data_IF_078994660453
#
_entry.id   IF_078994660453
#
_cell.length_a   1.000
_cell.length_b   1.000
_cell.length_c   1.000
_cell.angle_alpha   90.00
_cell.angle_beta   90.00
_cell.angle_gamma   90.00
#
_symmetry.space_group_name_H-M   'P 1'
#
loop_
_entity.id
_entity.type
_entity.pdbx_description
1 polymer ?
#
# COMPACT_ATOMS: atom_id res chain seq x y z
N UNK A 1 16.02 25.67 15.87
CA UNK A 1 15.08 25.61 17.12
C UNK A 1 14.60 24.09 16.92
N UNK A 2 15.42 23.13 17.72
CA UNK A 2 15.25 21.82 17.69
C UNK A 2 13.75 21.46 18.31
N UNK A 3 12.94 21.36 18.20
CA UNK A 3 11.26 21.21 18.44
C UNK A 3 11.10 19.88 19.57
N UNK A 4 11.60 19.91 20.04
CA UNK A 4 11.05 18.23 21.28
C UNK A 4 9.72 18.07 21.52
N UNK A 5 10.10 16.23 20.66
CA UNK A 5 8.53 15.89 20.50
C UNK A 5 7.10 16.27 22.14
N UNK A 6 6.44 16.31 21.46
CA UNK A 6 5.68 16.58 22.81
C UNK A 6 5.26 14.91 23.30
N UNK A 7 5.23 15.03 24.55
CA UNK A 7 4.67 13.07 25.31
C UNK A 7 3.51 12.44 24.31
N UNK A 8 2.59 13.08 23.84
CA UNK A 8 1.57 12.51 22.75
C UNK A 8 2.28 11.94 21.73
N UNK A 9 2.89 12.46 21.18
CA UNK A 9 3.67 12.17 20.12
C UNK A 9 4.79 11.19 20.01
N UNK A 10 5.19 10.87 21.27
CA UNK A 10 6.25 9.73 21.67
C UNK A 10 5.42 8.29 21.78
N UNK A 11 4.61 8.54 22.50
CA UNK A 11 2.93 7.28 22.44
C UNK A 11 2.67 6.98 21.06
N UNK A 12 2.26 7.94 20.00
CA UNK A 12 2.15 7.78 18.89
C UNK A 12 3.18 6.86 17.76
N UNK A 13 4.39 7.39 18.45
CA UNK A 13 5.48 6.97 17.62
C UNK A 13 5.92 4.97 17.92
N UNK A 14 5.42 4.70 19.39
CA UNK A 14 5.61 4.18 19.65
C UNK A 14 4.48 3.10 19.52
N UNK A 15 3.76 3.09 19.13
CA UNK A 15 2.67 2.83 18.09
C UNK A 15 2.70 1.58 17.20
N UNK A 16 3.04 3.28 16.16
CA UNK A 16 3.44 2.81 14.33
C UNK A 16 4.61 1.74 14.92
N UNK A 17 5.42 1.70 15.41
CA UNK A 17 6.81 0.92 15.77
C UNK A 17 6.41 -0.48 16.31
N UNK A 18 5.36 -0.08 17.14
CA UNK A 18 4.87 -1.76 18.00
C UNK A 18 3.75 -2.31 16.88
N UNK A 19 2.89 -1.56 15.73
CA UNK A 19 2.06 -1.92 15.02
C UNK A 19 3.04 -2.94 13.68
N UNK A 20 3.79 -2.26 13.33
CA UNK A 20 4.80 -2.23 12.30
C UNK A 20 5.81 -3.71 12.51
N UNK A 21 6.30 -3.72 13.66
CA UNK A 21 7.23 -5.13 14.38
C UNK A 21 6.08 -6.17 14.28
N UNK A 22 4.64 -6.08 15.17
CA UNK A 22 3.45 -7.03 14.83
C UNK A 22 2.88 -7.51 13.66
N UNK A 23 3.06 -6.72 12.18
CA UNK A 23 3.05 -6.61 10.67
C UNK A 23 3.43 -7.66 10.37
N UNK A 24 5.55 -7.39 10.87
CA UNK A 24 6.53 -8.25 10.52
C UNK A 24 6.71 -9.12 10.95
N UNK A 25 6.31 -9.65 12.12
CA UNK A 25 5.69 -10.69 12.52
C UNK A 25 5.13 -11.64 12.19
N UNK A 26 4.01 -11.18 11.79
CA UNK A 26 2.96 -12.18 10.90
C UNK A 26 3.43 -12.09 9.53
N UNK A 27 4.16 -11.76 9.03
CA UNK A 27 4.66 -11.72 7.21
C UNK A 27 5.64 -13.27 7.92
N UNK A 28 6.33 -13.09 8.70
CA UNK A 28 7.47 -14.01 9.13
C UNK A 28 6.81 -15.56 9.16
N UNK A 29 6.20 -15.29 9.70
CA UNK A 29 5.08 -16.57 10.13
C UNK A 29 4.04 -17.19 8.79
N UNK A 30 4.02 -16.42 8.11
CA UNK A 30 3.15 -16.63 7.04
C UNK A 30 3.97 -17.12 5.76
N UNK A 31 5.26 -16.48 5.74
CA UNK A 31 6.65 -17.15 4.61
C UNK A 31 7.31 -18.14 4.91
N UNK A 32 6.98 -18.77 6.44
CA UNK A 32 7.45 -20.27 6.66
C UNK A 32 6.93 -21.15 6.07
N UNK A 33 5.71 -20.84 5.50
CA UNK A 33 5.00 -22.13 4.63
C UNK A 33 4.89 -21.90 3.39
N UNK A 34 6.19 -21.18 3.11
CA UNK A 34 5.83 -20.56 1.48
C UNK A 34 7.80 -21.05 1.05
N UNK A 35 7.83 -22.15 -0.38
CA UNK A 35 9.07 -22.26 -0.78
C UNK A 35 8.95 -21.95 -2.19
N UNK A 36 10.31 -22.26 -2.86
CA UNK A 36 11.23 -21.14 -3.90
C UNK A 36 11.80 -20.51 -4.37
N UNK A 37 12.22 -19.90 -5.48
CA UNK A 37 11.78 -19.68 -6.27
C UNK A 37 11.86 -21.47 -6.60
N UNK A 38 10.86 -21.87 -7.67
CA UNK A 38 10.66 -23.14 -8.55
C UNK A 38 10.78 -22.05 -10.10
N UNK A 39 11.63 -23.11 -10.74
CA UNK A 39 11.75 -22.37 -12.47
C UNK A 39 10.84 -23.80 -13.36
N UNK A 40 9.90 -22.48 -14.70
CA UNK A 40 9.32 -23.11 -15.00
C UNK A 40 9.82 -22.53 -16.10
N UNK A 41 8.53 -23.18 -17.43
CA UNK A 41 9.18 -22.57 -18.76
C UNK A 41 8.91 -21.48 -19.16
N UNK A 42 7.42 -20.69 -18.10
CA UNK A 42 7.29 -19.26 -17.92
C UNK A 42 7.79 -18.50 -17.05
N UNK A 43 8.67 -19.18 -16.32
CA UNK A 43 9.10 -18.05 -15.42
C UNK A 43 9.45 -18.92 -13.70
N UNK A 44 9.57 -17.97 -12.93
CA UNK A 44 9.97 -18.55 -11.64
C UNK A 44 8.64 -18.41 -11.09
N UNK A 45 8.17 -19.39 -9.82
CA UNK A 45 7.09 -19.41 -9.57
C UNK A 45 7.23 -19.69 -7.90
N UNK A 46 6.27 -19.34 -7.11
CA UNK A 46 6.26 -19.84 -5.46
C UNK A 46 5.31 -20.65 -5.18
N UNK A 47 5.85 -21.22 -4.20
CA UNK A 47 4.81 -22.37 -4.14
C UNK A 47 4.55 -22.67 -2.11
N UNK A 48 2.89 -21.94 -1.90
CA UNK A 48 2.49 -22.10 -0.43
C UNK A 48 2.34 -23.58 0.07
N UNK A 49 3.03 -24.54 0.73
CA UNK A 49 3.02 -25.71 0.77
C UNK A 49 1.28 -26.17 1.91
N UNK A 50 1.28 -25.57 3.12
CA UNK A 50 0.27 -25.08 3.70
C UNK A 50 -1.58 -24.92 2.75
N UNK A 51 -1.28 -24.01 1.54
CA UNK A 51 -2.44 -23.50 1.29
C UNK A 51 -2.87 -24.07 0.27
N UNK A 52 -1.95 -24.95 -0.51
CA UNK A 52 -1.51 -25.64 -1.84
C UNK A 52 -1.77 -24.95 -2.99
N UNK A 53 -1.17 -23.39 -2.56
CA UNK A 53 -1.41 -22.61 -3.89
C UNK A 53 -0.07 -22.52 -4.29
N UNK A 54 0.20 -21.42 -5.52
CA UNK A 54 1.13 -21.37 -6.16
C UNK A 54 0.71 -19.69 -6.67
N UNK A 55 1.56 -18.79 -6.93
CA UNK A 55 1.85 -17.56 -7.63
C UNK A 55 3.34 -17.22 -8.35
N UNK A 56 3.49 -16.17 -9.03
CA UNK A 56 4.17 -15.68 -9.98
C UNK A 56 5.06 -14.61 -9.33
N UNK A 57 4.49 -13.53 -8.40
CA UNK A 57 4.48 -13.00 -7.92
C UNK A 57 5.61 -13.47 -6.66
N UNK A 58 6.53 -12.81 -6.28
CA UNK A 58 7.54 -13.54 -4.70
C UNK A 58 6.69 -12.46 -3.35
N UNK A 59 6.44 -13.32 -2.37
CA UNK A 59 4.82 -13.39 -1.94
C UNK A 59 6.13 -12.52 -0.81
N UNK A 60 7.32 -12.53 -0.44
CA UNK A 60 8.50 -11.39 0.34
C UNK A 60 7.90 -9.56 -0.01
N UNK A 61 8.13 -9.90 -1.67
CA UNK A 61 8.03 -8.25 -2.60
C UNK A 61 6.54 -7.75 -1.63
N UNK A 62 5.60 -9.12 -2.10
CA UNK A 62 4.25 -8.46 -1.58
C UNK A 62 4.12 -7.81 -0.12
N UNK A 63 4.29 -8.57 1.02
CA UNK A 63 4.87 -8.10 2.06
C UNK A 63 5.69 -7.00 2.58
N UNK A 64 6.65 -6.88 1.92
CA UNK A 64 7.75 -5.67 1.82
C UNK A 64 6.88 -4.66 1.26
N UNK A 65 6.42 -4.29 0.15
CA UNK A 65 5.19 -3.80 -0.25
C UNK A 65 4.42 -3.37 0.90
N UNK A 66 3.44 -4.05 1.30
CA UNK A 66 2.41 -3.88 2.52
C UNK A 66 2.98 -2.92 3.74
N UNK A 67 4.29 -3.76 3.94
CA UNK A 67 5.08 -2.96 5.41
C UNK A 67 5.47 -1.22 4.97
N UNK A 68 5.98 -1.14 4.03
CA UNK A 68 6.34 -0.06 2.94
C UNK A 68 4.71 1.20 3.21
N UNK A 69 3.55 0.56 2.94
CA UNK A 69 2.92 1.27 2.85
C UNK A 69 2.13 1.66 3.69
N UNK A 70 1.71 0.86 5.00
CA UNK A 70 1.15 0.85 6.28
C UNK A 70 2.26 1.77 7.28
N UNK A 71 3.66 1.65 6.98
CA UNK A 71 4.34 2.91 7.54
C UNK A 71 4.33 4.03 7.07
N UNK A 72 4.07 4.27 5.54
CA UNK A 72 3.89 5.38 5.18
C UNK A 72 2.62 6.03 5.48
N UNK A 73 1.29 5.67 5.42
CA UNK A 73 -0.15 5.65 5.83
C UNK A 73 -0.04 6.36 7.56
N UNK A 74 0.62 4.97 8.40
CA UNK A 74 0.40 5.72 9.48
C UNK A 74 1.40 6.70 10.33
N UNK A 75 2.60 6.94 9.61
CA UNK A 75 3.17 8.15 10.15
C UNK A 75 2.51 9.40 9.15
N UNK A 76 1.91 9.68 8.18
CA UNK A 76 1.19 10.56 7.47
C UNK A 76 -0.19 10.76 8.60
N UNK A 77 -0.76 9.77 9.53
CA UNK A 77 -2.05 9.63 9.68
C UNK A 77 -1.66 10.26 11.21
N UNK A 78 -0.97 9.49 11.69
CA UNK A 78 -0.56 9.78 13.80
C UNK A 78 0.54 11.06 13.27
N UNK A 79 1.67 11.31 13.08
CA UNK A 79 2.23 12.34 13.11
C UNK A 79 2.60 13.27 12.47
N UNK A 80 2.96 14.37 13.33
CA UNK A 80 2.61 15.87 12.44
C UNK A 80 3.93 15.68 11.30
N UNK A 81 3.38 16.45 10.32
CA UNK A 81 4.31 16.72 9.14
C UNK A 81 5.96 17.27 9.53
N UNK A 82 7.02 16.39 8.98
CA UNK A 82 8.50 16.70 9.54
C UNK A 82 8.74 15.89 10.53
N UNK A 83 7.95 14.73 11.13
CA UNK A 83 8.29 14.23 12.04
C UNK A 83 8.11 12.38 11.45
N UNK A 84 9.58 11.51 11.27
CA UNK A 84 10.13 10.78 10.98
C UNK A 84 10.10 9.78 12.25
N UNK A 85 9.52 7.88 12.00
CA UNK A 85 9.57 7.06 13.29
C UNK A 85 11.26 6.41 12.89
N UNK A 86 12.17 6.82 13.90
CA UNK A 86 13.55 6.03 13.48
C UNK A 86 13.66 4.35 14.26
N UNK A 87 14.72 3.57 13.50
CA UNK A 87 14.55 2.43 13.74
C UNK A 87 14.40 1.99 15.13
N UNK A 88 14.48 2.72 16.67
CA UNK A 88 14.48 2.25 17.59
C UNK A 88 13.11 2.53 18.18
N UNK A 89 11.92 3.22 17.47
CA UNK A 89 10.98 3.91 17.56
C UNK A 89 10.59 4.98 17.88
N UNK A 90 12.17 5.62 17.90
CA UNK A 90 12.17 7.38 18.41
C UNK A 90 11.51 7.98 17.37
N UNK A 91 11.07 9.55 17.79
CA UNK A 91 10.83 10.10 16.89
C UNK A 91 12.03 11.41 16.61
N UNK A 92 12.35 10.94 15.22
CA UNK A 92 13.28 12.42 14.70
C UNK A 92 12.82 13.42 13.97
N UNK A 93 12.96 14.73 13.85
CA UNK A 93 12.33 15.90 12.99
C UNK A 93 13.07 15.42 11.15
N UNK A 94 12.37 15.05 10.74
CA UNK A 94 12.99 15.12 9.14
C UNK A 94 13.07 16.48 8.56
N UNK A 95 14.68 16.13 8.57
CA UNK A 95 15.73 17.09 8.27
C UNK A 95 14.98 18.15 6.97
N UNK A 96 14.91 19.20 7.19
CA UNK A 96 14.42 20.30 5.93
C UNK A 96 15.51 20.23 4.67
N UNK A 97 14.76 19.89 3.61
CA UNK A 97 15.28 18.66 2.37
C UNK A 97 14.95 17.77 1.94
N UNK A 98 14.70 16.83 2.53
CA UNK A 98 14.02 15.64 2.47
C UNK A 98 12.48 15.27 2.61
N UNK A 99 11.93 16.33 1.22
CA UNK A 99 10.33 16.43 1.23
C UNK A 99 9.36 16.21 0.79
N UNK A 100 9.54 14.26 0.56
CA UNK A 100 9.06 13.93 -0.38
C UNK A 100 9.27 12.26 -0.01
N UNK A 101 9.93 12.07 0.90
CA UNK A 101 9.76 10.61 1.43
C UNK A 101 10.18 10.18 3.08
N UNK A 102 8.35 10.51 3.41
CA UNK A 102 8.05 9.92 4.56
C UNK A 102 8.51 8.93 5.36
N UNK A 103 9.04 7.50 4.33
CA UNK A 103 10.08 6.71 4.97
C UNK A 103 11.16 6.91 5.48
N UNK A 104 11.55 6.78 6.79
CA UNK A 104 13.05 6.42 6.83
C UNK A 104 13.79 5.02 5.94
N UNK A 105 14.18 5.28 5.74
CA UNK A 105 14.77 4.02 4.48
C UNK A 105 15.45 3.12 5.65
N UNK A 106 16.19 3.30 6.55
CA UNK A 106 16.49 2.64 8.14
C UNK A 106 15.94 1.69 8.91
N UNK A 107 14.56 2.24 8.95
CA UNK A 107 13.28 1.47 9.89
C UNK A 107 13.30 0.53 8.79
N UNK A 108 12.59 1.01 7.97
CA UNK A 108 12.16 -0.43 6.79
C UNK A 108 13.21 -0.98 6.47
N UNK A 109 14.94 -0.76 6.35
CA UNK A 109 15.09 -2.06 6.06
C UNK A 109 16.05 -2.77 7.48
N UNK A 110 15.22 -2.42 8.86
CA UNK A 110 15.32 -3.41 9.68
C UNK A 110 14.61 -4.42 9.89
N UNK A 111 12.87 -3.78 9.14
CA UNK A 111 12.18 -4.70 8.89
C UNK A 111 11.88 -5.23 7.53
N UNK A 112 13.22 -5.49 7.18
CA UNK A 112 13.08 -6.49 5.84
C UNK A 112 13.45 -8.08 6.34
N UNK A 113 12.43 -8.47 5.13
CA UNK A 113 12.21 -9.94 5.02
C UNK A 113 13.50 -10.58 4.76
N UNK A 114 14.13 -11.49 5.24
CA UNK A 114 14.62 -12.50 4.95
C UNK A 114 14.62 -13.42 4.14
N UNK A 115 14.96 -13.19 2.66
CA UNK A 115 14.85 -14.15 1.55
C UNK A 115 14.91 -15.56 1.50
N UNK A 116 15.72 -15.77 2.71
CA UNK A 116 16.13 -17.36 3.24
C UNK A 116 14.96 -17.75 3.71
N UNK A 117 13.91 -17.56 4.28
CA UNK A 117 12.95 -17.60 5.10
C UNK A 117 11.71 -18.95 4.06
N UNK A 118 11.88 -18.46 2.57
CA UNK A 118 11.12 -19.37 1.60
C UNK A 118 12.48 -20.31 1.35
N UNK A 119 11.64 -21.47 1.63
CA UNK A 119 12.85 -22.65 1.53
C UNK A 119 13.17 -23.37 0.01
N UNK A 120 14.35 -22.89 0.09
CA UNK A 120 14.42 -23.66 -1.94
C UNK A 120 15.29 -25.00 -1.00
N UNK A 121 13.90 -25.85 -1.05
CA UNK A 121 13.75 -27.03 -0.97
C UNK A 121 14.04 -27.72 -2.42
N UNK A 122 15.35 -28.80 -2.50
CA UNK A 122 15.55 -29.77 -3.55
C UNK A 122 15.00 -30.93 -3.21
N UNK A 123 13.75 -31.01 -3.31
CA UNK A 123 12.88 -32.00 -2.90
C UNK A 123 11.61 -31.99 -4.36
N UNK A 124 10.91 -32.82 -4.41
CA UNK A 124 10.11 -33.08 -5.80
C UNK A 124 9.44 -31.55 -6.10
N UNK A 125 9.53 -31.12 -7.13
CA UNK A 125 9.11 -29.78 -7.57
C UNK A 125 7.61 -29.90 -7.91
N UNK A 126 6.90 -28.68 -7.03
CA UNK A 126 5.42 -29.11 -7.17
C UNK A 126 5.17 -28.80 -8.69
N UNK A 127 3.81 -29.11 -8.93
CA UNK A 127 3.05 -29.60 -9.81
C UNK A 127 2.77 -27.73 -10.37
N UNK A 128 3.71 -27.46 -11.07
CA UNK A 128 3.55 -25.78 -12.07
C UNK A 128 2.09 -25.13 -12.28
N UNK A 129 1.65 -24.11 -11.71
CA UNK A 129 -0.02 -23.84 -11.70
C UNK A 129 0.06 -24.06 -12.81
N UNK A 130 -1.38 -24.84 -13.40
CA UNK A 130 -1.84 -25.14 -15.13
C UNK A 130 -2.24 -23.66 -15.11
N UNK A 131 -1.59 -23.31 -15.58
CA UNK A 131 -2.36 -22.03 -16.67
C UNK A 131 -3.19 -21.62 -17.69
N UNK A 132 -3.98 -23.35 -17.65
CA UNK A 132 -4.79 -23.79 -18.83
C UNK A 132 -6.16 -23.95 -17.68
N UNK A 133 -6.70 -23.69 -17.11
CA UNK A 133 -7.46 -24.14 -15.72
C UNK A 133 -8.57 -22.88 -15.89
N UNK A 134 -8.67 -21.64 -16.28
CA UNK A 134 -9.27 -20.31 -16.74
C UNK A 134 -10.58 -20.79 -17.74
N UNK A 135 -11.09 -21.50 -17.84
CA UNK A 135 -12.43 -21.92 -18.78
C UNK A 135 -13.86 -22.03 -18.28
N UNK A 136 -13.88 -21.67 -16.92
CA UNK A 136 -15.50 -21.81 -16.44
C UNK A 136 -15.90 -20.27 -15.45
N UNK A 137 -14.99 -19.09 -15.64
CA UNK A 137 -15.42 -18.08 -14.90
C UNK A 137 -16.78 -17.56 -15.54
N UNK A 138 -17.83 -18.15 -16.01
CA UNK A 138 -18.73 -17.28 -16.85
C UNK A 138 -19.28 -16.66 -15.58
N UNK A 139 -19.03 -14.98 -15.67
CA UNK A 139 -19.35 -14.01 -14.75
C UNK A 139 -21.21 -13.84 -15.59
N UNK A 140 -22.01 -14.26 -14.56
CA UNK A 140 -23.13 -14.28 -15.03
C UNK A 140 -23.39 -12.92 -14.39
N UNK A 141 -23.29 -11.75 -15.35
CA UNK A 141 -23.67 -10.60 -15.16
C UNK A 141 -25.34 -10.34 -14.79
N UNK A 142 -25.00 -9.84 -13.63
CA UNK A 142 -26.72 -9.83 -12.48
C UNK A 142 -27.28 -8.29 -13.50
N UNK A 143 -28.35 -8.24 -14.49
CA UNK A 143 -28.68 -7.55 -14.48
C UNK A 143 -29.29 -6.17 -14.05
N UNK A 144 -28.50 -5.28 -13.33
CA UNK A 144 -28.62 -3.56 -12.83
C UNK A 144 -30.49 -3.92 -12.64
N UNK A 145 -30.84 -4.11 -10.89
CA UNK A 145 -31.99 -3.58 -10.67
C UNK A 145 -31.73 -2.34 -10.24
N UNK A 146 -32.33 -1.29 -10.99
CA UNK A 146 -33.24 -0.04 -10.64
C UNK A 146 -32.59 0.47 -9.06
N UNK A 147 -32.57 1.82 -9.51
CA UNK A 147 -32.71 2.94 -9.30
C UNK A 147 -33.63 2.96 -7.75
N UNK A 148 -33.68 2.80 -6.73
CA UNK A 148 -35.07 3.02 -5.68
C UNK A 148 -34.46 4.73 -5.01
N UNK A 149 -35.35 5.38 -5.84
CA UNK A 149 -35.47 7.03 -5.67
C UNK A 149 -36.39 7.09 -4.02
N UNK A 150 -34.77 7.54 -3.16
CA UNK A 150 -35.67 7.88 -1.71
C UNK A 150 -36.18 8.64 -1.57
N UNK A 151 -37.83 9.08 -0.70
CA UNK A 151 -38.58 10.28 -0.73
C UNK A 151 -37.88 11.54 -0.23
N UNK A 152 -38.06 12.60 -1.07
CA UNK A 152 -37.42 14.21 -0.60
C UNK A 152 -38.42 14.51 0.76
N UNK A 153 -37.86 14.93 1.69
CA UNK A 153 -38.33 15.77 3.16
C UNK A 153 -39.26 17.13 2.18
N UNK A 154 -40.00 17.28 3.26
CA UNK A 154 -41.04 18.80 2.94
C UNK A 154 -39.76 19.99 3.42
N UNK A 155 -39.82 21.40 2.67
CA UNK A 155 -39.32 22.41 3.47
C UNK A 155 -40.09 22.84 4.74
N UNK A 156 -39.10 23.35 5.50
CA UNK A 156 -39.51 24.30 6.39
C UNK A 156 -39.33 25.52 6.15
N UNK A 157 -39.93 26.72 6.10
CA UNK A 157 -40.07 28.13 6.00
C UNK A 157 -39.51 28.72 7.29
N UNK A 158 -38.67 29.42 6.41
CA UNK A 158 -38.23 30.75 7.33
C UNK A 158 -36.76 31.16 7.10
N UNK A 159 -36.62 31.92 6.02
CA UNK A 159 -36.40 33.70 6.15
C UNK A 159 -35.55 33.57 6.76
N UNK A 160 -33.92 34.34 6.62
CA UNK A 160 -33.88 35.16 5.63
C UNK A 160 -32.76 35.98 5.61
N UNK A 161 -32.66 36.55 4.51
CA UNK A 161 -31.19 37.69 4.45
C UNK A 161 -29.69 37.32 3.99
N UNK A 162 -29.41 37.66 2.30
CA UNK A 162 -28.74 38.58 2.10
C UNK A 162 -27.35 38.41 1.75
N UNK A 163 -27.27 38.34 0.60
CA UNK A 163 -25.93 39.06 -0.22
C UNK A 163 -24.94 37.84 -1.05
N UNK A 164 -25.12 37.50 -2.35
CA UNK A 164 -24.47 38.63 -3.19
C UNK A 164 -22.99 38.51 -3.28
N UNK A 165 -22.04 38.21 -3.97
CA UNK A 165 -21.11 38.41 -4.47
C UNK A 165 -20.75 37.65 -5.53
N UNK A 166 -20.61 38.00 -6.67
CA UNK A 166 -20.43 37.89 -8.39
C UNK A 166 -19.40 36.52 -8.03
N UNK A 167 -19.69 36.14 -9.31
CA UNK A 167 -18.72 34.86 -10.34
C UNK A 167 -17.75 35.36 -11.05
N UNK A 168 -16.72 34.31 -11.06
CA UNK A 168 -15.70 34.43 -11.81
C UNK A 168 -15.25 32.83 -12.35
N UNK A 169 -15.54 32.98 -13.55
CA UNK A 169 -15.27 31.24 -14.22
C UNK A 169 -13.96 31.13 -14.57
N UNK A 170 -13.12 30.55 -13.62
CA UNK A 170 -11.46 30.34 -14.15
C UNK A 170 -11.74 29.44 -15.29
N UNK A 171 -11.08 29.59 -16.55
CA UNK A 171 -11.17 28.41 -17.68
C UNK A 171 -9.96 28.07 -17.33
N UNK A 172 -10.24 26.19 -17.25
CA UNK A 172 -8.77 25.85 -17.17
C UNK A 172 -8.55 25.28 -19.12
N UNK A 173 -7.58 25.42 -19.64
CA UNK A 173 -7.50 25.05 -20.76
C UNK A 173 -6.24 24.05 -20.41
N UNK A 174 -7.10 22.78 -21.61
CA UNK A 174 -6.37 22.04 -21.14
C UNK A 174 -4.97 21.65 -22.37
N UNK A 175 -3.56 21.89 -21.93
CA UNK A 175 -2.67 21.38 -22.77
C UNK A 175 -2.65 19.90 -23.17
N UNK A 176 -2.46 19.81 -24.17
CA UNK A 176 -2.67 18.44 -24.90
C UNK A 176 -0.46 18.61 -25.23
N UNK A 177 0.27 17.92 -24.45
CA UNK A 177 1.28 17.76 -24.92
C UNK A 177 1.80 16.62 -25.85
N UNK A 178 2.17 16.90 -27.27
CA UNK A 178 2.51 16.36 -28.18
C UNK A 178 4.01 15.85 -27.78
N UNK A 179 4.33 14.73 -27.83
CA UNK A 179 5.30 13.43 -27.69
C UNK A 179 5.92 13.13 -28.98
N UNK A 180 7.20 13.71 -29.38
CA UNK A 180 7.67 13.06 -30.92
C UNK A 180 9.14 12.16 -30.71
N UNK A 181 8.96 11.06 -31.03
CA UNK A 181 9.64 10.02 -30.59
C UNK A 181 11.11 10.35 -31.88
N UNK A 182 12.20 10.38 -31.30
CA UNK A 182 13.63 10.59 -31.92
C UNK A 182 13.95 9.21 -32.22
N UNK A 183 14.27 8.69 -33.91
CA UNK A 183 14.61 7.73 -33.92
C UNK A 183 16.38 7.68 -34.33
N UNK A 184 16.69 6.59 -33.23
CA UNK A 184 18.25 6.54 -33.71
C UNK A 184 18.77 5.56 -34.42
N UNK A 185 19.68 6.18 -35.67
CA UNK A 185 20.49 5.35 -36.40
C UNK A 185 21.33 4.25 -35.95
#
# INVERSE_FOLDING_TARGET
RDREPDAPEVRKAEFVHNHLREVHQRALRFLEAWSGPYTSNDGDFYYNEALKVSTWDCPVNEWEQELASRHSILCRCLLPSGLVVAADGSVVAAGAGTASSTSSPDFLQSLRLPLGLIRREGGDVPETPSTRSFHTARSAVSPRSTYRSSPRPPPSKGQSATQESDEEPMGFTFGTSHHQPHAAS
#
